data_IF_033033799222
#
_entry.id   IF_033033799222
#
_cell.length_a   1.000
_cell.length_b   1.000
_cell.length_c   1.000
_cell.angle_alpha   90.00
_cell.angle_beta   90.00
_cell.angle_gamma   90.00
#
_symmetry.space_group_name_H-M   'P 1'
#
loop_
_entity.id
_entity.type
_entity.pdbx_description
1 polymer ?
#
# COMPACT_ATOMS: atom_id res chain seq x y z
N UNK A 1 1.83 -28.00 -16.83
CA UNK A 1 0.95 -27.60 -15.27
C UNK A 1 -0.14 -26.25 -14.88
N UNK A 2 -1.13 -26.96 -14.28
CA UNK A 2 -2.01 -25.77 -13.78
C UNK A 2 -1.86 -25.47 -12.59
N UNK A 3 -1.62 -23.74 -12.63
CA UNK A 3 -1.24 -23.18 -11.35
C UNK A 3 -2.57 -22.56 -10.57
N UNK A 4 -3.30 -22.79 -9.51
CA UNK A 4 -4.58 -22.59 -8.77
C UNK A 4 -4.25 -22.05 -7.88
N UNK A 5 -3.31 -21.52 -7.21
CA UNK A 5 -2.93 -20.82 -6.48
C UNK A 5 -2.57 -19.94 -5.82
N UNK A 6 -3.67 -18.75 -6.96
CA UNK A 6 -2.83 -17.09 -7.10
C UNK A 6 -3.64 -16.46 -5.78
N UNK A 7 -4.27 -17.24 -4.52
CA UNK A 7 -4.51 -16.47 -3.04
C UNK A 7 -3.52 -16.59 -2.32
N UNK A 8 -2.34 -17.55 -2.34
CA UNK A 8 -0.85 -17.32 -2.07
C UNK A 8 -0.22 -16.48 -3.13
N UNK A 9 0.17 -16.88 -4.18
CA UNK A 9 1.03 -15.76 -4.84
C UNK A 9 0.75 -16.25 -6.34
N UNK A 10 1.41 -14.63 -7.23
CA UNK A 10 0.89 -14.83 -8.36
C UNK A 10 2.31 -13.94 -9.62
N UNK A 11 2.48 -14.59 -10.30
CA UNK A 11 3.26 -14.07 -11.06
C UNK A 11 3.58 -12.90 -11.85
N UNK A 12 4.60 -11.99 -11.14
CA UNK A 12 4.09 -10.63 -12.04
C UNK A 12 4.11 -10.27 -13.55
N UNK A 13 3.29 -9.51 -13.77
CA UNK A 13 2.56 -9.69 -15.66
C UNK A 13 3.67 -8.88 -15.83
N UNK A 14 4.14 -9.10 -17.30
CA UNK A 14 5.51 -8.83 -18.04
C UNK A 14 5.11 -6.96 -18.21
N UNK A 15 4.46 -6.70 -18.27
CA UNK A 15 4.25 -4.78 -18.18
C UNK A 15 4.35 -4.44 -16.93
N UNK A 16 4.11 -5.16 -15.87
CA UNK A 16 4.60 -4.36 -14.39
C UNK A 16 6.24 -4.42 -14.06
N UNK A 17 6.70 -5.71 -14.54
CA UNK A 17 8.20 -6.09 -14.63
C UNK A 17 8.47 -4.69 -15.08
N UNK A 18 8.11 -4.64 -16.78
CA UNK A 18 8.61 -3.49 -17.29
C UNK A 18 8.66 -1.93 -16.88
N UNK A 19 7.53 -1.79 -15.82
CA UNK A 19 7.64 -0.67 -15.23
C UNK A 19 8.36 -0.34 -13.75
N UNK A 20 8.93 -1.44 -13.21
CA UNK A 20 9.33 -1.22 -11.93
C UNK A 20 11.25 -1.48 -12.83
N UNK A 21 11.64 -2.25 -13.97
CA UNK A 21 13.08 -2.52 -13.89
C UNK A 21 13.73 -0.95 -13.84
N UNK A 22 13.28 0.08 -14.14
CA UNK A 22 14.16 1.56 -13.81
C UNK A 22 14.38 1.89 -12.78
N UNK A 23 13.58 1.60 -11.47
CA UNK A 23 13.59 1.71 -10.41
C UNK A 23 14.85 0.94 -9.99
N UNK A 24 15.24 -0.07 -10.42
CA UNK A 24 16.52 -1.25 -10.00
C UNK A 24 17.45 -0.56 -10.80
N UNK A 25 17.51 -0.46 -11.77
CA UNK A 25 18.72 0.14 -12.73
C UNK A 25 19.47 1.34 -12.35
N UNK A 26 19.05 2.68 -12.43
CA UNK A 26 19.12 3.78 -12.70
C UNK A 26 18.24 4.79 -11.98
N UNK A 27 17.40 4.45 -11.63
CA UNK A 27 16.09 5.52 -11.03
C UNK A 27 15.98 5.50 -9.29
N UNK A 28 16.81 5.34 -9.17
CA UNK A 28 16.62 4.33 -7.34
C UNK A 28 16.77 6.14 -6.83
N UNK A 29 16.48 6.29 -5.24
CA UNK A 29 16.77 7.59 -4.44
C UNK A 29 15.58 7.36 -3.10
N UNK A 30 16.11 8.21 -2.18
CA UNK A 30 15.15 8.33 -0.90
C UNK A 30 14.31 8.98 -1.02
N UNK A 31 12.39 8.53 -1.49
CA UNK A 31 11.72 9.85 -1.64
C UNK A 31 11.61 10.78 -0.70
N UNK A 32 11.65 11.22 0.68
CA UNK A 32 12.49 11.80 1.50
C UNK A 32 13.18 12.87 1.06
N UNK A 33 14.39 12.43 0.39
CA UNK A 33 15.30 13.69 0.09
C UNK A 33 15.28 14.92 -0.43
N UNK A 34 15.67 15.95 -0.07
CA UNK A 34 15.24 17.11 -0.66
C UNK A 34 16.03 17.73 -2.09
N UNK A 35 17.12 16.82 -2.44
CA UNK A 35 17.68 16.60 -3.28
C UNK A 35 16.95 16.40 -4.91
N UNK A 36 17.45 16.66 -6.13
CA UNK A 36 17.05 16.09 -7.32
C UNK A 36 16.78 14.91 -7.40
N UNK A 37 17.49 14.09 -7.27
CA UNK A 37 17.11 12.44 -7.27
C UNK A 37 16.13 11.86 -6.16
N UNK A 38 16.12 12.39 -4.83
CA UNK A 38 14.97 12.28 -4.23
C UNK A 38 13.82 12.62 -4.74
N UNK A 39 13.71 14.08 -4.89
CA UNK A 39 12.18 14.42 -5.91
C UNK A 39 12.29 14.09 -7.30
N UNK A 40 13.13 13.25 -7.50
CA UNK A 40 12.16 12.50 -8.87
C UNK A 40 11.84 11.14 -8.46
N UNK A 41 12.41 10.68 -7.69
CA UNK A 41 11.27 9.15 -7.08
C UNK A 41 10.22 9.53 -6.16
N UNK A 42 10.25 10.98 -5.46
CA UNK A 42 8.91 10.79 -4.70
C UNK A 42 7.76 11.09 -5.84
N UNK A 43 8.31 12.03 -7.01
CA UNK A 43 7.21 11.92 -8.13
C UNK A 43 6.77 11.08 -8.72
N UNK A 44 7.33 9.84 -8.51
CA UNK A 44 7.48 8.48 -9.40
C UNK A 44 6.24 7.63 -8.10
N UNK A 45 6.26 7.81 -7.29
CA UNK A 45 5.43 7.21 -5.65
C UNK A 45 4.66 7.66 -5.81
N UNK A 46 4.36 9.30 -5.99
CA UNK A 46 3.34 10.28 -6.03
C UNK A 46 2.01 10.10 -7.24
N UNK A 47 2.93 9.66 -8.77
CA UNK A 47 1.99 9.14 -9.51
C UNK A 47 1.53 7.74 -9.95
N UNK A 48 2.23 7.08 -9.00
CA UNK A 48 2.03 5.47 -8.53
C UNK A 48 0.62 5.50 -7.84
N UNK A 49 0.63 6.50 -6.86
CA UNK A 49 -0.50 7.26 -5.99
C UNK A 49 -1.83 7.57 -6.33
N UNK A 50 -1.48 8.33 -7.24
CA UNK A 50 -2.60 9.13 -8.27
C UNK A 50 -3.54 7.85 -9.21
N UNK A 51 -2.81 6.99 -9.85
CA UNK A 51 -3.33 5.64 -10.61
C UNK A 51 -4.14 4.64 -9.65
N UNK A 52 -3.55 4.47 -8.25
CA UNK A 52 -4.30 3.78 -7.17
C UNK A 52 -5.20 4.55 -7.50
N UNK A 53 -6.04 5.62 -6.83
CA UNK A 53 -6.64 6.45 -6.87
C UNK A 53 -7.68 6.65 -7.90
N UNK A 54 -7.09 7.04 -8.63
CA UNK A 54 -8.19 6.82 -9.92
C UNK A 54 -8.94 5.65 -10.19
N UNK A 55 -7.91 3.83 -10.16
CA UNK A 55 -8.61 2.81 -10.44
C UNK A 55 -9.89 2.33 -9.31
N UNK A 56 -9.41 2.91 -8.39
CA UNK A 56 -10.36 2.62 -7.07
C UNK A 56 -11.31 3.68 -7.13
N UNK A 57 -11.67 5.34 -7.56
CA UNK A 57 -12.07 6.08 -7.72
C UNK A 57 -12.18 6.90 -6.04
N UNK A 58 -10.89 7.08 -5.87
CA UNK A 58 -11.07 7.79 -4.24
C UNK A 58 -9.83 8.72 -4.15
N UNK A 59 -10.05 9.91 -3.77
CA UNK A 59 -9.07 10.63 -3.13
C UNK A 59 -7.56 10.26 -3.08
N UNK A 60 -6.71 10.71 -4.30
CA UNK A 60 -5.08 10.32 -3.90
C UNK A 60 -4.56 10.21 -2.69
N UNK A 61 -4.71 11.88 -1.83
CA UNK A 61 -4.77 11.30 -0.24
C UNK A 61 -5.15 10.47 0.70
N UNK A 62 -5.99 9.96 0.04
CA UNK A 62 -6.36 8.30 1.04
C UNK A 62 -5.71 7.27 0.81
N UNK A 63 -4.89 7.55 0.07
CA UNK A 63 -3.84 5.89 -0.19
C UNK A 63 -2.67 5.94 0.08
N UNK A 64 -2.74 5.16 0.90
CA UNK A 64 -0.91 4.86 2.04
C UNK A 64 -0.29 3.80 1.48
N UNK A 65 0.80 3.45 0.82
CA UNK A 65 1.71 2.85 0.49
C UNK A 65 2.31 1.64 1.64
N UNK A 66 2.08 0.69 2.28
CA UNK A 66 2.62 0.03 3.55
C UNK A 66 3.37 -0.99 2.95
N UNK A 67 4.67 -1.75 3.95
CA UNK A 67 5.67 -3.03 3.31
C UNK A 67 4.52 -4.28 2.78
N UNK A 68 3.20 -4.28 3.95
CA UNK A 68 2.85 -5.25 3.14
C UNK A 68 1.03 -5.39 4.28
N UNK A 69 0.53 -6.58 3.75
CA UNK A 69 -0.61 -6.89 4.67
C UNK A 69 -0.44 -6.77 5.86
N UNK A 70 0.22 -7.27 6.69
CA UNK A 70 0.08 -7.09 7.97
C UNK A 70 0.62 -5.54 8.33
N UNK A 71 1.15 -4.99 8.19
CA UNK A 71 1.57 -3.84 8.23
C UNK A 71 0.41 -2.71 7.52
N UNK A 72 -0.26 -2.89 7.23
CA UNK A 72 -2.02 -2.21 6.14
C UNK A 72 -3.14 -2.21 7.27
N UNK A 73 -3.31 -4.57 7.58
CA UNK A 73 -4.05 -4.39 8.64
C UNK A 73 -4.17 -3.82 9.86
N UNK A 74 -3.13 -3.93 10.80
CA UNK A 74 -2.55 -3.69 11.98
C UNK A 74 -2.85 -1.98 11.99
N UNK A 75 -2.60 -1.08 10.75
CA UNK A 75 -2.76 0.11 10.65
C UNK A 75 -4.47 0.58 10.26
N UNK A 76 -5.02 -0.30 9.89
CA UNK A 76 -5.91 0.11 9.51
C UNK A 76 -7.08 -0.33 10.88
N UNK A 77 -6.68 -1.31 11.48
CA UNK A 77 -7.63 -2.06 12.42
C UNK A 77 -7.58 -0.53 13.40
N UNK A 78 -5.98 -0.60 13.97
CA UNK A 78 -5.82 -0.04 15.60
C UNK A 78 -5.84 1.81 15.17
N UNK A 79 -5.73 2.35 13.76
CA UNK A 79 -6.08 3.23 13.41
C UNK A 79 -7.63 3.91 13.44
N UNK A 80 -8.66 2.98 12.93
CA UNK A 80 -9.77 2.90 13.38
C UNK A 80 -10.26 2.87 14.68
N UNK A 81 -9.71 2.06 15.47
CA UNK A 81 -10.33 1.90 17.59
C UNK A 81 -9.63 2.94 17.87
N UNK A 82 -8.53 3.63 17.28
CA UNK A 82 -7.72 5.00 18.27
C UNK A 82 -8.53 5.81 18.09
N UNK A 83 -8.95 5.93 16.75
CA UNK A 83 -9.80 7.21 16.15
C UNK A 83 -11.10 7.65 16.80
N UNK A 84 -12.11 5.92 17.33
CA UNK A 84 -12.95 5.66 17.69
C UNK A 84 -12.80 6.06 19.22
N UNK A 85 -11.78 5.67 20.01
CA UNK A 85 -11.47 5.96 21.05
C UNK A 85 -11.40 7.59 21.51
N UNK A 86 -10.91 8.06 20.76
CA UNK A 86 -10.15 9.36 20.97
C UNK A 86 -11.20 10.48 20.57
N UNK A 87 -12.67 10.01 20.13
CA UNK A 87 -13.90 11.00 20.11
C UNK A 87 -14.83 10.31 20.80
N UNK A 88 -14.90 9.23 21.48
CA UNK A 88 -16.15 9.06 22.29
C UNK A 88 -15.56 7.98 23.48
N UNK A 89 -14.29 8.36 23.90
CA UNK A 89 -13.68 7.92 25.31
C UNK A 89 -14.33 6.18 25.44
N UNK A 90 -14.54 5.76 24.51
CA UNK A 90 -15.13 4.25 24.64
C UNK A 90 -14.61 3.28 23.87
N UNK A 91 -14.45 1.98 24.13
CA UNK A 91 -13.47 1.04 23.13
C UNK A 91 -14.94 0.91 22.39
N UNK A 92 -13.91 0.56 20.85
CA UNK A 92 -15.08 -0.19 20.04
C UNK A 92 -15.13 -1.23 19.95
N UNK A 93 -15.72 -2.32 19.23
CA UNK A 93 -15.93 -3.86 19.11
C UNK A 93 -15.48 -3.92 17.88
N UNK A 94 -14.42 -4.84 17.72
CA UNK A 94 -13.72 -5.63 16.54
C UNK A 94 -14.91 -6.75 16.62
N UNK A 95 -14.95 -7.30 15.44
CA UNK A 95 -15.79 -8.57 15.25
C UNK A 95 -15.38 -9.34 14.04
N UNK A 96 -14.41 -10.22 13.85
CA UNK A 96 -13.74 -10.66 12.77
C UNK A 96 -14.12 -12.37 12.90
N UNK A 97 -13.67 -12.87 11.49
CA UNK A 97 -13.94 -14.51 11.49
C UNK A 97 -12.57 -15.38 12.37
N UNK A 98 -12.80 -16.72 12.58
CA UNK A 98 -11.81 -17.17 13.33
C UNK A 98 -11.14 -17.70 12.18
N UNK A 99 -10.91 -17.81 10.76
CA UNK A 99 -11.01 -18.27 9.12
C UNK A 99 -9.81 -17.01 8.55
N UNK A 100 -9.59 -15.82 9.26
CA UNK A 100 -8.68 -14.63 9.15
C UNK A 100 -7.44 -15.29 9.24
N UNK A 101 -6.03 -14.79 8.15
CA UNK A 101 -4.75 -15.50 8.40
C UNK A 101 -3.98 -14.64 9.98
N UNK A 102 -3.47 -15.66 9.93
CA UNK A 102 -2.78 -15.72 11.68
C UNK A 102 -1.70 -14.37 11.27
#
# INVERSE_FOLDING_TARGET
MIYLDHNATTPIRPEVRTAMLPFFEGSFGNPSSPHTVGRRVAGAVDGSRAQVADALGVAKDTIHFTSGGTEADNWALKGVLDAHWLKQRSHGRLITSSTEHH
#
